data_IF_863989461852
#
_entry.id   IF_863989461852
#
_cell.length_a   1.000
_cell.length_b   1.000
_cell.length_c   1.000
_cell.angle_alpha   90.00
_cell.angle_beta   90.00
_cell.angle_gamma   90.00
#
_symmetry.space_group_name_H-M   'P 1'
#
loop_
_entity.id
_entity.type
_entity.pdbx_description
1 polymer ?
#
# COMPACT_ATOMS: atom_id res chain seq x y z
N UNK A 1 30.12 3.20 8.24
CA UNK A 1 29.85 3.43 9.38
C UNK A 1 29.68 4.90 9.39
N UNK A 2 28.45 5.29 9.22
CA UNK A 2 28.02 6.78 9.36
C UNK A 2 28.99 6.94 10.97
N UNK A 3 29.65 8.20 11.21
CA UNK A 3 29.93 8.57 12.59
C UNK A 3 28.85 8.28 13.36
N UNK A 4 28.67 7.99 14.58
CA UNK A 4 27.62 7.47 15.77
C UNK A 4 27.15 9.07 16.05
N UNK A 5 27.79 10.04 16.18
CA UNK A 5 27.75 11.83 16.30
C UNK A 5 26.97 12.11 15.47
N UNK A 6 26.61 11.56 13.90
CA UNK A 6 25.76 12.35 13.07
C UNK A 6 24.41 12.64 13.78
N UNK A 7 23.75 11.26 13.39
CA UNK A 7 22.31 11.03 14.58
C UNK A 7 21.79 11.73 15.57
N UNK A 8 22.92 11.72 16.93
CA UNK A 8 22.65 12.52 17.77
C UNK A 8 22.97 13.63 17.68
N UNK A 9 23.12 14.44 16.58
CA UNK A 9 23.79 15.58 16.46
C UNK A 9 22.16 16.55 15.57
N UNK A 10 21.68 15.46 14.55
CA UNK A 10 20.28 15.41 13.77
C UNK A 10 18.83 15.84 14.62
N UNK A 11 19.08 14.98 15.89
CA UNK A 11 17.72 14.53 16.45
C UNK A 11 17.55 16.12 17.27
N UNK A 12 18.34 16.80 17.97
CA UNK A 12 18.01 18.10 18.26
C UNK A 12 17.19 19.49 17.55
N UNK A 13 17.41 18.95 16.28
CA UNK A 13 16.91 19.69 15.19
C UNK A 13 15.86 19.33 14.41
N UNK A 14 15.26 18.26 15.27
CA UNK A 14 13.76 17.28 14.24
C UNK A 14 12.70 17.78 15.22
N UNK A 15 12.31 19.31 15.05
CA UNK A 15 11.47 19.61 15.86
C UNK A 15 10.35 20.26 15.03
N UNK A 16 9.07 20.31 15.50
CA UNK A 16 8.32 21.23 15.14
C UNK A 16 8.02 22.76 15.62
N UNK A 17 9.35 23.18 15.05
CA UNK A 17 8.64 24.82 15.44
C UNK A 17 8.45 25.78 14.15
N UNK A 18 8.02 27.30 14.22
CA UNK A 18 7.71 27.76 12.99
C UNK A 18 8.94 28.78 12.36
N UNK A 19 10.05 28.99 13.50
CA UNK A 19 11.14 29.56 12.96
C UNK A 19 12.16 28.61 12.48
N UNK A 20 11.97 27.04 12.80
CA UNK A 20 13.02 25.94 12.39
C UNK A 20 12.33 25.09 11.03
N UNK A 21 11.06 25.41 10.42
CA UNK A 21 10.50 24.22 9.44
C UNK A 21 11.27 24.79 8.71
N UNK A 22 11.93 25.48 7.64
CA UNK A 22 13.37 25.47 7.23
C UNK A 22 14.27 24.41 7.13
N UNK A 23 14.62 24.21 8.13
CA UNK A 23 15.99 23.13 9.13
C UNK A 23 15.04 22.01 8.34
N UNK A 24 13.97 21.93 9.15
CA UNK A 24 13.20 20.73 9.47
C UNK A 24 13.05 19.55 8.27
N UNK A 25 12.37 20.90 6.91
CA UNK A 25 12.40 20.20 5.58
C UNK A 25 13.89 19.50 4.85
N UNK A 26 14.73 20.02 4.70
CA UNK A 26 16.17 20.30 4.27
C UNK A 26 16.56 18.85 5.47
N UNK A 27 16.30 19.07 6.54
CA UNK A 27 17.12 17.32 7.15
C UNK A 27 15.77 16.25 7.15
N UNK A 28 14.84 16.37 6.59
CA UNK A 28 13.64 15.56 6.12
C UNK A 28 14.51 14.63 4.87
N UNK A 29 14.85 15.28 4.20
CA UNK A 29 15.56 15.26 3.09
C UNK A 29 16.95 14.11 2.97
N UNK A 30 17.60 14.63 3.43
CA UNK A 30 18.85 14.28 4.52
C UNK A 30 18.19 12.88 4.57
N UNK A 31 17.43 12.93 6.10
CA UNK A 31 16.85 11.59 6.38
C UNK A 31 16.41 10.67 5.26
N UNK A 32 15.60 11.10 4.38
CA UNK A 32 15.14 10.27 3.17
C UNK A 32 16.51 9.26 2.44
N UNK A 33 17.54 9.88 2.36
CA UNK A 33 18.66 9.71 1.49
C UNK A 33 19.37 8.59 2.47
N UNK A 34 19.74 8.65 4.01
CA UNK A 34 19.83 7.67 4.99
C UNK A 34 19.39 6.54 5.20
N UNK A 35 17.87 6.71 4.71
CA UNK A 35 17.01 5.82 5.34
C UNK A 35 16.58 4.96 3.87
N UNK A 36 16.75 5.31 3.02
CA UNK A 36 17.22 4.83 1.46
C UNK A 36 18.06 3.35 1.47
N UNK A 37 19.32 3.37 2.33
CA UNK A 37 20.31 2.47 2.67
C UNK A 37 20.05 1.74 3.81
N UNK A 38 19.94 0.74 3.42
CA UNK A 38 19.93 -0.19 4.89
C UNK A 38 21.16 -0.81 5.15
N UNK A 39 22.45 -0.23 5.05
CA UNK A 39 23.12 -0.13 5.81
C UNK A 39 23.31 0.87 7.27
N UNK A 40 22.27 1.39 7.25
CA UNK A 40 21.69 2.59 8.19
C UNK A 40 20.73 2.48 9.42
N UNK A 41 19.72 1.68 8.38
CA UNK A 41 18.51 1.97 9.13
C UNK A 41 18.31 1.05 10.14
N UNK A 42 19.11 0.25 10.62
CA UNK A 42 19.04 -0.55 11.87
C UNK A 42 19.56 0.38 13.47
N UNK A 43 20.88 1.24 12.86
CA UNK A 43 21.41 1.54 13.97
C UNK A 43 20.26 3.50 13.75
N UNK A 44 19.56 3.77 12.77
CA UNK A 44 18.66 5.08 12.62
C UNK A 44 17.61 4.72 13.79
N UNK A 45 16.91 3.71 13.77
CA UNK A 45 15.93 2.93 14.66
C UNK A 45 16.27 2.59 15.29
N UNK A 46 17.65 2.21 15.98
CA UNK A 46 17.53 1.78 17.83
C UNK A 46 18.16 3.53 18.15
N UNK A 47 18.61 4.05 17.55
CA UNK A 47 18.89 5.70 17.80
C UNK A 47 17.30 6.15 18.28
N UNK A 48 16.17 5.81 17.79
CA UNK A 48 14.74 6.60 18.09
C UNK A 48 14.59 6.97 16.91
N UNK A 49 14.84 7.44 15.80
CA UNK A 49 15.03 7.77 14.69
C UNK A 49 12.96 7.90 13.91
N UNK A 50 12.93 5.98 14.02
CA UNK A 50 11.35 5.95 13.39
C UNK A 50 10.35 6.95 14.68
N UNK A 51 10.38 6.25 16.12
CA UNK A 51 9.37 7.06 17.33
C UNK A 51 9.38 8.48 16.79
N UNK A 52 10.34 9.17 17.07
CA UNK A 52 10.28 10.65 16.50
C UNK A 52 10.11 11.24 15.55
N UNK A 53 9.52 10.38 14.11
CA UNK A 53 9.40 10.68 12.69
C UNK A 53 7.56 10.65 12.80
N UNK A 54 7.83 9.56 13.81
CA UNK A 54 6.10 9.18 13.74
C UNK A 54 5.49 10.59 14.61
N UNK A 55 6.29 10.95 15.80
CA UNK A 55 5.36 11.41 16.46
C UNK A 55 5.41 13.06 15.76
N UNK A 56 6.20 13.60 14.85
CA UNK A 56 6.11 14.35 14.18
C UNK A 56 5.13 14.65 12.82
N UNK A 57 4.89 13.24 12.53
CA UNK A 57 3.75 13.13 11.57
C UNK A 57 2.48 13.59 12.16
N UNK A 58 2.06 13.00 13.42
CA UNK A 58 1.15 13.38 14.66
C UNK A 58 0.90 14.76 14.56
N UNK A 59 2.23 15.23 15.39
CA UNK A 59 2.16 16.80 15.68
C UNK A 59 1.95 17.72 14.02
N UNK A 60 2.23 17.42 12.89
CA UNK A 60 1.29 17.94 11.28
C UNK A 60 0.53 17.62 11.28
N UNK A 61 -0.47 16.57 11.42
CA UNK A 61 -1.64 16.30 11.27
C UNK A 61 -2.23 17.40 12.47
N UNK A 62 -2.39 17.64 13.46
CA UNK A 62 -3.02 17.71 14.34
C UNK A 62 -2.82 19.66 14.31
N UNK A 63 -1.95 19.90 13.48
CA UNK A 63 -1.56 21.58 13.55
C UNK A 63 -1.72 22.02 11.58
N UNK A 64 -0.69 21.54 11.16
CA UNK A 64 -0.78 22.16 9.73
C UNK A 64 -0.44 20.69 8.46
N UNK A 65 -1.64 20.09 8.55
CA UNK A 65 -1.93 18.69 7.82
C UNK A 65 -1.26 18.71 6.17
N UNK A 66 -1.43 20.26 5.81
CA UNK A 66 -0.71 20.73 4.13
C UNK A 66 0.38 21.37 3.88
N UNK A 67 1.05 20.63 4.85
CA UNK A 67 2.74 21.07 4.96
C UNK A 67 3.48 19.75 4.35
N UNK A 68 3.31 20.00 2.63
CA UNK A 68 4.30 19.17 2.10
C UNK A 68 5.17 19.33 1.92
N UNK A 69 5.97 20.01 1.58
CA UNK A 69 7.51 20.44 2.17
C UNK A 69 8.18 19.57 3.42
N UNK A 70 7.55 20.04 4.69
CA UNK A 70 8.05 19.09 5.39
C UNK A 70 7.69 17.08 5.72
N UNK A 71 6.04 17.34 5.28
CA UNK A 71 5.63 15.89 5.51
C UNK A 71 5.85 15.00 4.12
N UNK A 72 6.05 15.25 3.33
CA UNK A 72 6.58 13.91 2.11
C UNK A 72 8.12 13.74 2.34
N UNK A 73 9.13 14.45 2.94
CA UNK A 73 10.31 13.92 3.24
C UNK A 73 10.46 12.74 4.60
N UNK A 74 9.40 13.59 5.34
CA UNK A 74 9.29 12.69 6.68
C UNK A 74 8.13 11.21 6.62
N UNK A 75 7.39 11.57 5.40
CA UNK A 75 6.83 10.08 5.04
C UNK A 75 7.51 9.00 4.36
N UNK A 76 8.43 9.30 3.38
CA UNK A 76 9.31 8.92 2.64
C UNK A 76 10.18 7.89 3.71
N UNK A 77 10.64 9.18 4.44
CA UNK A 77 12.09 8.40 5.86
C UNK A 77 11.32 7.30 6.67
N UNK A 78 9.93 7.51 6.72
CA UNK A 78 9.17 6.31 7.48
C UNK A 78 8.89 5.01 6.98
N UNK A 79 8.10 5.58 5.34
CA UNK A 79 8.13 4.22 4.42
C UNK A 79 9.71 3.41 3.96
N UNK A 80 10.67 4.10 3.55
CA UNK A 80 11.80 3.57 3.79
C UNK A 80 12.53 3.21 5.09
N UNK A 81 12.22 2.89 6.21
CA UNK A 81 12.48 2.09 7.56
C UNK A 81 11.41 0.69 7.22
N UNK A 82 10.04 1.44 7.49
CA UNK A 82 9.21 0.42 6.89
C UNK A 82 8.98 -0.54 6.20
N UNK A 83 9.93 -0.35 5.17
CA UNK A 83 10.33 -1.43 4.16
C UNK A 83 11.35 -2.39 4.58
N UNK A 84 11.77 -2.50 5.19
CA UNK A 84 13.29 -2.59 6.13
C UNK A 84 12.48 -3.91 6.98
N UNK A 85 12.60 -4.58 7.90
CA UNK A 85 12.50 -5.44 8.95
C UNK A 85 10.87 -5.39 9.47
N UNK A 86 10.13 -6.17 9.73
CA UNK A 86 8.96 -6.18 10.18
C UNK A 86 8.94 -5.47 11.40
N UNK A 87 9.91 -5.05 12.68
CA UNK A 87 10.09 -4.90 13.69
C UNK A 87 9.77 -3.43 13.94
N UNK A 88 10.16 -2.69 12.22
CA UNK A 88 10.04 -1.55 12.14
C UNK A 88 8.51 -1.19 12.16
N UNK A 89 8.06 -1.45 11.23
CA UNK A 89 6.51 -1.68 11.38
C UNK A 89 5.67 -1.58 12.42
N UNK A 90 5.94 -2.58 13.07
CA UNK A 90 5.63 -2.90 14.41
C UNK A 90 5.85 -2.01 15.42
N UNK A 91 7.02 -1.61 15.37
CA UNK A 91 6.85 -0.12 15.86
C UNK A 91 6.83 1.18 15.68
N UNK A 92 6.44 1.52 14.10
CA UNK A 92 5.78 2.54 14.63
C UNK A 92 4.09 2.27 14.47
N UNK A 93 3.37 1.28 14.33
CA UNK A 93 2.17 1.24 14.74
C UNK A 93 1.81 1.24 16.60
N UNK A 94 2.86 1.31 17.42
CA UNK A 94 2.81 1.24 18.82
C UNK A 94 2.46 2.69 19.26
N UNK A 95 2.43 4.04 17.91
CA UNK A 95 2.06 4.90 18.25
C UNK A 95 0.35 5.06 18.27
N UNK A 96 -0.62 5.16 19.09
CA UNK A 96 -2.01 5.00 18.49
C UNK A 96 -2.46 6.05 17.26
N UNK A 97 -1.32 7.14 17.48
CA UNK A 97 -2.33 8.52 16.78
C UNK A 97 -1.63 7.98 15.00
N UNK A 98 -1.17 7.15 15.04
CA UNK A 98 -0.52 6.73 13.52
C UNK A 98 -1.45 6.76 12.55
N UNK A 99 -1.78 5.82 12.85
CA UNK A 99 -3.14 5.24 11.77
C UNK A 99 -4.61 6.28 11.35
N UNK A 100 -4.69 7.28 12.35
CA UNK A 100 -5.59 8.34 12.34
C UNK A 100 -4.61 9.47 11.35
N UNK A 101 -3.78 9.37 11.98
CA UNK A 101 -2.38 10.44 11.05
C UNK A 101 -2.51 10.29 9.71
N UNK A 102 -2.24 9.24 9.21
CA UNK A 102 -1.86 8.57 7.83
C UNK A 102 -3.76 8.69 6.78
N UNK A 103 -4.84 8.38 7.86
CA UNK A 103 -5.53 8.78 7.54
C UNK A 103 -6.02 10.44 7.33
N UNK A 104 -6.24 11.12 7.82
CA UNK A 104 -5.94 12.58 7.54
C UNK A 104 -5.11 13.13 6.38
N UNK A 105 -4.09 12.67 6.60
CA UNK A 105 -3.06 12.77 5.20
C UNK A 105 -3.45 11.94 3.81
N UNK A 106 -4.53 11.22 4.14
CA UNK A 106 -5.07 10.63 2.41
C UNK A 106 -5.94 11.66 2.19
N UNK A 107 -6.70 12.76 2.93
CA UNK A 107 -7.51 13.69 2.53
C UNK A 107 -6.81 14.90 2.17
N UNK A 108 -5.42 14.80 2.27
CA UNK A 108 -4.81 15.65 1.79
C UNK A 108 -5.04 16.74 0.58
N UNK A 109 -4.88 18.16 0.04
CA UNK A 109 -5.49 18.21 -0.95
C UNK A 109 -3.96 18.32 -1.85
N UNK A 110 -2.81 17.84 -1.07
CA UNK A 110 -1.79 17.99 -2.07
C UNK A 110 -1.14 15.97 -2.41
N UNK A 111 -1.64 16.12 -3.78
CA UNK A 111 -1.31 14.46 -4.25
C UNK A 111 -0.38 13.99 -3.90
N UNK A 112 0.91 14.32 -3.44
CA UNK A 112 2.04 14.04 -3.09
C UNK A 112 2.23 13.29 -1.83
N UNK A 113 1.40 13.98 -0.98
CA UNK A 113 1.42 13.20 0.27
C UNK A 113 0.05 12.25 0.37
N UNK A 114 -0.61 12.26 -0.68
CA UNK A 114 -1.55 11.24 -0.91
C UNK A 114 -0.65 9.94 -1.00
N UNK A 115 0.10 10.26 -1.99
CA UNK A 115 1.06 9.61 -2.48
C UNK A 115 1.37 8.77 -1.77
N UNK A 116 2.46 9.18 -1.03
CA UNK A 116 3.53 8.69 0.00
C UNK A 116 2.58 8.14 1.09
N UNK A 117 1.55 8.74 1.35
CA UNK A 117 1.07 8.19 2.61
C UNK A 117 0.42 6.30 2.23
N UNK A 118 -0.28 6.56 1.23
CA UNK A 118 -0.65 4.83 0.62
C UNK A 118 0.61 4.04 0.49
N UNK A 119 2.02 4.58 -0.23
CA UNK A 119 3.02 4.05 0.30
C UNK A 119 3.54 3.54 1.07
N UNK A 120 3.54 4.23 2.19
CA UNK A 120 3.94 3.72 3.96
C UNK A 120 2.85 3.06 3.62
N UNK A 121 1.36 2.89 3.70
CA UNK A 121 0.99 2.10 4.37
C UNK A 121 0.97 0.81 3.78
N UNK A 122 1.46 1.25 1.99
CA UNK A 122 1.78 -0.46 1.78
C UNK A 122 3.17 -1.25 2.16
N UNK A 123 4.11 -0.59 2.50
CA UNK A 123 5.07 -1.26 3.16
C UNK A 123 5.02 -1.76 4.34
N UNK A 124 4.01 -1.22 5.17
CA UNK A 124 3.70 -1.52 6.62
C UNK A 124 2.85 -2.40 6.56
N UNK A 125 1.28 -2.70 5.91
CA UNK A 125 0.96 -4.27 5.32
C UNK A 125 1.51 -4.97 5.28
N UNK A 126 2.95 -4.94 4.42
CA UNK A 126 3.71 -6.00 4.49
C UNK A 126 3.95 -7.10 5.63
N UNK A 127 3.46 -6.38 6.92
CA UNK A 127 3.15 -6.95 8.13
C UNK A 127 2.26 -7.71 8.63
N UNK A 128 1.61 -8.78 8.98
CA UNK A 128 0.16 -9.55 8.63
C UNK A 128 -0.58 -8.79 10.10
N UNK A 129 0.47 -8.42 11.02
CA UNK A 129 -0.35 -7.75 12.70
C UNK A 129 -0.46 -6.05 12.47
N UNK A 130 0.11 -5.72 11.47
CA UNK A 130 -0.50 -3.96 10.98
C UNK A 130 -1.47 -4.08 9.88
N UNK A 131 -1.50 -5.16 8.67
CA UNK A 131 -2.31 -5.03 7.75
C UNK A 131 -4.03 -5.61 8.61
N UNK A 132 -3.78 -6.49 9.17
CA UNK A 132 -5.12 -6.72 10.61
C UNK A 132 -5.93 -5.49 11.02
N UNK A 133 -4.81 -4.76 11.82
CA UNK A 133 -4.97 -3.47 11.73
C UNK A 133 -5.63 -2.42 11.14
N UNK A 134 -4.78 -2.03 9.56
CA UNK A 134 -5.51 -1.51 8.98
C UNK A 134 -6.83 -1.74 8.43
N UNK A 135 -7.12 -3.32 7.87
CA UNK A 135 -8.30 -3.63 7.57
C UNK A 135 -9.63 -3.59 8.34
N UNK A 136 -9.31 -2.81 9.57
CA UNK A 136 -10.11 -2.69 11.24
C UNK A 136 -10.53 -1.55 11.11
N UNK A 137 -9.91 -0.62 10.59
CA UNK A 137 -9.53 0.71 11.19
C UNK A 137 -10.34 1.35 9.58
N UNK A 138 -10.69 2.71 10.53
CA UNK A 138 -11.30 3.93 9.41
C UNK A 138 -10.64 4.06 8.00
N UNK A 139 -9.49 3.61 8.14
CA UNK A 139 -8.66 3.93 6.83
C UNK A 139 -8.96 3.52 6.00
N UNK A 140 -9.15 2.35 5.72
CA UNK A 140 -10.15 1.00 4.68
C UNK A 140 -11.19 1.83 4.11
N UNK A 141 -12.17 2.69 4.40
CA UNK A 141 -13.01 3.22 3.46
C UNK A 141 -12.45 4.67 2.76
N UNK A 142 -11.14 5.42 3.15
CA UNK A 142 -10.76 6.15 2.81
C UNK A 142 -9.67 5.99 1.78
N UNK A 143 -9.36 4.78 1.86
CA UNK A 143 -8.11 3.76 1.10
C UNK A 143 -8.69 3.62 -0.22
N UNK A 144 -9.57 2.80 -0.25
CA UNK A 144 -10.80 2.57 -1.60
C UNK A 144 -11.62 3.54 -2.36
N UNK A 145 -11.80 4.65 -1.66
CA UNK A 145 -12.40 5.84 -1.95
C UNK A 145 -11.31 6.65 -3.03
N UNK A 146 -10.19 6.10 -2.93
CA UNK A 146 -8.93 6.53 -3.63
C UNK A 146 -9.16 5.98 -5.05
N UNK A 147 -9.85 4.77 -5.06
CA UNK A 147 -9.92 3.97 -6.40
C UNK A 147 -10.16 4.76 -7.94
N UNK A 148 -10.86 5.85 -7.46
CA UNK A 148 -11.69 6.85 -8.62
C UNK A 148 -10.77 8.09 -8.73
N UNK A 149 -9.56 8.19 -8.26
CA UNK A 149 -8.64 9.21 -8.19
C UNK A 149 -7.70 9.13 -9.64
N UNK A 150 -6.77 9.71 -9.99
CA UNK A 150 -5.75 9.84 -10.97
C UNK A 150 -4.67 7.90 -10.41
N UNK A 151 -4.92 8.10 -12.04
CA UNK A 151 -4.20 6.78 -12.24
C UNK A 151 -3.02 6.10 -11.47
N UNK A 152 -1.77 6.94 -11.04
CA UNK A 152 -0.84 7.12 -10.21
C UNK A 152 -1.08 6.60 -8.91
N UNK A 153 -2.37 7.55 -8.40
CA UNK A 153 -2.85 7.14 -6.93
C UNK A 153 -3.72 5.64 -6.62
N UNK A 154 -4.59 5.66 -7.98
CA UNK A 154 -4.84 4.43 -7.97
C UNK A 154 -4.23 3.60 -8.13
N UNK A 155 -2.84 3.43 -9.19
CA UNK A 155 -2.22 2.14 -8.69
C UNK A 155 -1.61 1.73 -7.29
N UNK A 156 -1.28 2.85 -6.61
CA UNK A 156 -0.60 2.83 -5.17
C UNK A 156 -1.79 2.19 -3.91
N UNK A 157 -2.68 2.77 -4.39
CA UNK A 157 -4.29 1.59 -3.69
C UNK A 157 -4.35 0.26 -3.78
N UNK A 158 -4.34 0.38 -5.41
CA UNK A 158 -3.61 -1.41 -5.67
C UNK A 158 -2.84 -2.46 -5.58
N UNK A 159 -1.67 -1.72 -4.73
CA UNK A 159 -0.82 -2.02 -4.39
C UNK A 159 -0.45 -2.26 -3.07
N UNK A 160 -1.19 -1.37 -2.21
CA UNK A 160 -1.86 -1.48 -0.77
C UNK A 160 -2.64 -2.29 -0.46
N UNK A 161 -3.71 -2.52 -1.47
CA UNK A 161 -4.91 -3.77 -1.35
C UNK A 161 -4.39 -5.21 -1.38
N UNK A 162 -3.68 -5.32 -2.12
CA UNK A 162 -2.47 -6.59 -2.64
C UNK A 162 -1.79 -6.73 -1.61
N UNK A 163 -0.82 -5.98 -0.96
CA UNK A 163 -0.08 -6.69 0.44
C UNK A 163 -1.37 -6.83 1.71
N UNK A 164 -2.09 -5.82 1.66
CA UNK A 164 -3.56 -6.36 2.79
C UNK A 164 -3.86 -7.99 2.34
N UNK A 165 -4.64 -8.02 1.49
CA UNK A 165 -4.98 -9.32 0.97
C UNK A 165 -4.22 -10.33 0.87
N UNK A 166 -2.79 -10.64 0.54
CA UNK A 166 -1.85 -11.32 0.19
C UNK A 166 -1.78 -12.79 1.52
N UNK A 167 -1.69 -11.97 2.81
CA UNK A 167 -1.76 -12.50 3.95
C UNK A 167 -2.07 -13.80 4.93
N UNK A 168 -3.79 -14.04 4.05
CA UNK A 168 -4.19 -15.15 4.34
C UNK A 168 -5.76 -15.12 4.07
N UNK A 169 -6.91 -16.15 3.58
CA UNK A 169 -7.94 -15.80 3.05
C UNK A 169 -8.60 -15.10 4.42
N UNK A 170 -8.53 -14.50 5.50
CA UNK A 170 -9.53 -13.88 6.44
C UNK A 170 -9.32 -12.57 5.89
N UNK A 171 -8.13 -11.77 5.19
CA UNK A 171 -7.60 -10.45 4.95
C UNK A 171 -8.32 -10.82 3.89
N UNK A 172 -8.76 -11.36 2.23
CA UNK A 172 -9.53 -11.00 1.62
C UNK A 172 -10.42 -11.07 1.95
N UNK A 173 -11.62 -11.97 2.76
CA UNK A 173 -12.57 -11.70 3.08
C UNK A 173 -13.13 -10.22 3.60
N UNK A 174 -12.32 -9.44 4.25
CA UNK A 174 -12.32 -8.48 4.81
C UNK A 174 -12.06 -7.44 3.56
N UNK A 175 -12.17 -7.22 2.66
CA UNK A 175 -11.95 -6.85 0.93
C UNK A 175 -13.18 -7.06 0.38
N UNK A 176 -13.77 -8.60 0.28
CA UNK A 176 -14.98 -8.44 -0.18
C UNK A 176 -15.94 -7.52 -0.21
N UNK A 177 -16.36 -7.21 1.26
CA UNK A 177 -17.70 -6.27 1.25
C UNK A 177 -17.53 -5.08 0.76
N UNK A 178 -16.24 -4.85 0.24
CA UNK A 178 -15.86 -3.26 -0.31
C UNK A 178 -16.27 -2.96 -1.57
N UNK A 179 -16.73 -4.50 -2.64
CA UNK A 179 -17.08 -4.10 -4.31
C UNK A 179 -16.35 -3.96 -4.73
N UNK A 180 -14.99 -4.33 -4.67
CA UNK A 180 -13.54 -3.60 -4.98
C UNK A 180 -13.31 -4.05 -6.73
N UNK A 181 -13.71 -5.31 -6.74
CA UNK A 181 -13.02 -6.15 -8.25
C UNK A 181 -13.98 -5.46 -9.74
N UNK A 182 -15.06 -5.19 -9.22
CA UNK A 182 -15.65 -3.90 -10.58
C UNK A 182 -14.76 -3.16 -11.29
N UNK A 183 -13.94 -1.97 -10.02
CA UNK A 183 -13.58 -0.96 -10.60
C UNK A 183 -11.90 -1.20 -10.99
N UNK A 184 -11.22 -2.69 -10.14
CA UNK A 184 -10.33 -2.87 -10.96
C UNK A 184 -10.57 -4.57 -11.82
N UNK A 185 -11.52 -4.73 -12.24
CA UNK A 185 -11.12 -5.71 -13.35
C UNK A 185 -10.62 -4.62 -14.56
N UNK A 186 -10.83 -3.61 -14.57
CA UNK A 186 -10.33 -2.91 -16.05
C UNK A 186 -9.30 -2.61 -15.94
N UNK A 187 -8.67 -2.95 -15.15
CA UNK A 187 -7.09 -3.11 -15.13
C UNK A 187 -6.16 -4.11 -15.96
N UNK A 188 -7.39 -4.92 -16.41
CA UNK A 188 -7.15 -5.84 -17.24
C UNK A 188 -7.23 -5.89 -18.63
N UNK A 189 -7.18 -4.40 -19.41
CA UNK A 189 -7.59 -3.77 -20.24
C UNK A 189 -6.25 -2.93 -20.70
N UNK A 190 -5.42 -2.69 -19.66
CA UNK A 190 -3.99 -1.52 -19.48
C UNK A 190 -3.12 -1.88 -20.80
N UNK A 191 -2.96 -1.04 -21.21
CA UNK A 191 -1.69 -1.28 -21.78
C UNK A 191 -0.07 -1.17 -21.53
N UNK A 192 -0.35 -0.36 -20.15
CA UNK A 192 0.99 -0.64 -19.29
C UNK A 192 0.65 -1.81 -18.09
N UNK A 193 2.47 -2.63 -18.22
CA UNK A 193 2.06 -3.98 -18.21
C UNK A 193 2.49 -4.17 -16.40
N UNK A 194 2.99 -2.85 -16.08
CA UNK A 194 2.76 -2.98 -14.43
C UNK A 194 1.46 -2.75 -13.90
N UNK A 195 0.61 -2.29 -14.47
CA UNK A 195 -0.78 -1.54 -14.02
C UNK A 195 -1.73 -2.81 -14.43
N UNK A 196 -1.49 -4.23 -15.77
CA UNK A 196 -1.79 -5.24 -16.34
C UNK A 196 -1.36 -6.35 -14.87
N UNK A 197 -0.38 -6.68 -14.41
CA UNK A 197 0.09 -7.56 -13.96
C UNK A 197 -0.19 -7.37 -12.40
N UNK A 198 -0.58 -5.96 -11.84
CA UNK A 198 -0.64 -5.52 -10.52
C UNK A 198 -2.10 -6.01 -10.67
N UNK A 199 -2.77 -6.12 -11.81
CA UNK A 199 -5.16 -6.17 -11.23
C UNK A 199 -4.57 -7.81 -11.47
N UNK A 200 -3.92 -8.42 -12.58
CA UNK A 200 -4.13 -10.21 -12.93
C UNK A 200 -3.74 -10.65 -11.06
N UNK A 201 -2.60 -10.00 -10.56
CA UNK A 201 -2.08 -10.68 -9.19
C UNK A 201 -3.37 -10.25 -8.21
N UNK A 202 -4.28 -8.99 -8.60
CA UNK A 202 -5.51 -8.63 -7.38
C UNK A 202 -6.48 -9.91 -7.67
N UNK A 203 -6.85 -9.44 -8.89
CA UNK A 203 -7.84 -10.73 -9.35
C UNK A 203 -7.49 -11.85 -8.87
N UNK A 204 -6.59 -12.67 -9.17
CA UNK A 204 -6.35 -13.83 -8.73
C UNK A 204 -6.39 -14.25 -7.92
N UNK A 205 -5.76 -13.28 -6.47
CA UNK A 205 -5.60 -13.46 -5.45
C UNK A 205 -7.34 -13.78 -4.81
N UNK A 206 -7.67 -12.68 -5.25
CA UNK A 206 -9.04 -12.74 -4.73
C UNK A 206 -9.62 -13.78 -4.80
N UNK A 207 -10.07 -14.21 -6.06
CA UNK A 207 -10.45 -15.47 -6.55
C UNK A 207 -10.12 -17.03 -6.14
N UNK A 208 -8.90 -17.16 -6.04
CA UNK A 208 -8.29 -18.01 -5.10
C UNK A 208 -8.69 -18.09 -3.67
N UNK A 209 -9.15 -17.20 -3.18
CA UNK A 209 -8.97 -17.19 -1.32
C UNK A 209 -10.88 -16.64 -1.22
N UNK A 210 -11.49 -16.34 -1.67
CA UNK A 210 -12.76 -16.14 -1.65
C UNK A 210 -13.74 -16.28 -3.15
N UNK A 211 -14.67 -17.64 -2.56
CA UNK A 211 -15.50 -18.04 -3.43
C UNK A 211 -16.37 -16.99 -3.89
N UNK A 212 -16.82 -15.80 -3.55
CA UNK A 212 -17.68 -14.78 -3.71
C UNK A 212 -16.92 -13.57 -4.52
N UNK A 213 -15.83 -13.57 -4.33
CA UNK A 213 -14.93 -12.46 -5.41
C UNK A 213 -14.62 -13.74 -7.07
N UNK A 214 -14.57 -14.95 -7.45
CA UNK A 214 -14.67 -15.16 -8.22
C UNK A 214 -15.87 -14.88 -8.78
N UNK A 215 -17.11 -15.16 -7.89
CA UNK A 215 -18.62 -15.05 -8.40
C UNK A 215 -18.87 -13.61 -9.17
N UNK A 216 -18.49 -12.83 -8.03
CA UNK A 216 -17.88 -10.98 -8.69
C UNK A 216 -17.45 -10.87 -9.45
N UNK A 217 -15.81 -11.00 -10.09
CA UNK A 217 -15.02 -11.31 -10.78
C UNK A 217 -16.07 -11.66 -12.54
N UNK A 218 -17.17 -12.83 -12.46
CA UNK A 218 -17.59 -13.08 -13.31
C UNK A 218 -18.71 -12.07 -13.71
N UNK A 219 -19.65 -12.22 -12.42
CA UNK A 219 -20.55 -10.74 -12.76
C UNK A 219 -20.06 -9.37 -13.15
N UNK A 220 -18.97 -8.66 -12.95
CA UNK A 220 -18.20 -7.87 -13.89
C UNK A 220 -17.69 -7.82 -14.84
N UNK A 221 -18.13 -9.04 -15.62
CA UNK A 221 -17.11 -9.44 -16.96
C UNK A 221 -16.09 -9.96 -16.84
N UNK A 222 -15.14 -10.29 -15.95
CA UNK A 222 -13.77 -10.42 -16.14
C UNK A 222 -12.92 -11.84 -16.58
N UNK A 223 -14.35 -12.57 -17.09
CA UNK A 223 -13.89 -13.95 -17.86
C UNK A 223 -13.35 -13.09 -19.28
N UNK A 224 -14.82 -12.31 -19.50
CA UNK A 224 -14.22 -11.37 -21.34
C UNK A 224 -12.74 -11.04 -21.00
N UNK A 225 -12.34 -10.39 -19.95
CA UNK A 225 -11.28 -9.61 -20.22
C UNK A 225 -10.11 -10.34 -19.96
N UNK A 226 -9.69 -12.07 -19.10
CA UNK A 226 -8.74 -12.90 -19.52
C UNK A 226 -8.93 -13.61 -20.71
N UNK A 227 -9.97 -13.52 -21.28
CA UNK A 227 -9.93 -14.37 -22.63
C UNK A 227 -9.42 -13.35 -23.56
N UNK A 228 -9.68 -11.99 -23.65
CA UNK A 228 -8.79 -11.05 -24.17
C UNK A 228 -6.96 -11.06 -24.14
N UNK A 229 -6.79 -11.70 -22.95
CA UNK A 229 -5.74 -11.42 -22.82
C UNK A 229 -4.95 -13.17 -23.41
N UNK A 230 -5.48 -13.95 -23.66
CA UNK A 230 -4.96 -15.30 -24.65
C UNK A 230 -4.13 -14.81 -25.78
N UNK A 231 -4.74 -13.75 -26.51
CA UNK A 231 -3.83 -12.75 -28.07
C UNK A 231 -2.84 -11.78 -27.10
N UNK A 232 -2.51 -11.80 -26.15
CA UNK A 232 -1.52 -10.47 -25.40
C UNK A 232 -0.36 -10.68 -26.22
N UNK A 233 0.46 -9.77 -26.23
CA UNK A 233 1.71 -10.48 -27.07
C UNK A 233 3.03 -10.88 -26.26
N UNK A 234 2.72 -10.33 -24.53
CA UNK A 234 3.21 -11.00 -23.74
C UNK A 234 2.95 -12.27 -23.26
N UNK A 235 4.39 -13.25 -23.48
CA UNK A 235 3.61 -14.87 -22.98
C UNK A 235 3.33 -14.98 -21.44
N UNK A 236 4.19 -14.70 -20.89
CA UNK A 236 4.27 -14.70 -19.24
C UNK A 236 2.53 -14.29 -18.98
N UNK A 237 1.85 -12.72 -19.43
CA UNK A 237 0.65 -12.09 -19.18
C UNK A 237 -0.80 -13.09 -19.84
N UNK A 238 -0.15 -14.27 -20.86
CA UNK A 238 -0.90 -14.98 -21.45
C UNK A 238 -0.94 -16.34 -20.63
N UNK A 239 -0.03 -17.23 -20.38
CA UNK A 239 0.14 -17.88 -19.57
C UNK A 239 -0.72 -17.75 -18.04
N UNK A 240 -0.86 -16.73 -17.48
CA UNK A 240 -1.49 -16.52 -16.51
C UNK A 240 -2.82 -16.64 -16.32
N UNK A 241 -3.47 -15.80 -17.87
CA UNK A 241 -4.83 -15.45 -17.80
C UNK A 241 -5.16 -16.95 -17.59
N UNK A 242 -4.58 -17.49 -18.97
CA UNK A 242 -5.17 -19.00 -19.12
C UNK A 242 -5.05 -20.20 -18.03
N UNK A 243 -4.42 -19.75 -17.01
CA UNK A 243 -4.36 -20.52 -15.87
C UNK A 243 -5.42 -20.13 -14.64
N UNK A 244 -5.45 -18.73 -14.74
CA UNK A 244 -6.71 -18.18 -14.15
C UNK A 244 -8.25 -18.70 -14.70
N UNK A 245 -8.28 -18.69 -16.02
CA UNK A 245 -9.42 -18.80 -16.44
C UNK A 245 -9.40 -20.29 -16.24
N UNK A 246 -8.69 -21.76 -16.68
CA UNK A 246 -8.74 -23.37 -16.47
C UNK A 246 -8.99 -23.57 -14.83
N UNK A 247 -8.19 -22.41 -13.98
CA UNK A 247 -8.58 -22.89 -12.68
C UNK A 247 -10.05 -22.62 -11.89
N UNK A 248 -10.57 -21.24 -12.19
CA UNK A 248 -11.17 -20.88 -11.41
C UNK A 248 -13.03 -21.06 -12.42
N UNK A 249 -13.02 -21.24 -13.58
CA UNK A 249 -13.95 -20.33 -14.46
C UNK A 249 -14.22 -21.96 -15.62
N UNK A 250 -13.58 -22.37 -15.79
CA UNK A 250 -13.65 -23.68 -16.75
C UNK A 250 -13.67 -25.20 -15.86
N UNK A 251 -13.22 -25.38 -14.89
CA UNK A 251 -13.70 -26.47 -14.07
C UNK A 251 -15.25 -27.10 -13.63
N UNK A 252 -16.13 -25.73 -13.92
CA UNK A 252 -17.68 -25.95 -13.37
C UNK A 252 -18.65 -26.65 -14.40
N UNK A 253 -18.12 -26.38 -15.63
CA UNK A 253 -19.18 -26.90 -16.72
C UNK A 253 -19.27 -28.19 -17.17
N UNK A 254 -18.48 -29.20 -16.11
CA UNK A 254 -18.41 -30.44 -16.56
C UNK A 254 -18.74 -31.54 -15.45
N UNK A 255 -19.79 -30.50 -14.23
CA UNK A 255 -20.31 -31.68 -13.69
C UNK A 255 -21.75 -31.43 -13.60
N UNK A 256 -22.44 -30.76 -14.91
CA UNK A 256 -24.00 -31.15 -14.83
C UNK A 256 -24.03 -31.96 -16.21
N UNK A 257 -23.52 -33.22 -16.10
CA UNK A 257 -24.79 -34.09 -16.94
C UNK A 257 -24.25 -35.39 -16.40
N UNK A 258 -24.22 -36.37 -14.89
CA UNK A 258 -24.14 -37.48 -15.01
C UNK A 258 -25.22 -38.11 -14.21
N UNK A 259 -26.43 -38.41 -14.77
CA UNK A 259 -27.47 -39.66 -14.64
C UNK A 259 -28.49 -38.64 -13.67
N UNK A 260 -29.57 -39.03 -14.07
CA UNK A 260 -31.53 -39.38 -14.67
C UNK A 260 -31.62 -39.78 -12.78
#
# INVERSE_FOLDING_TARGET
MLDQNILASLLPYLHYQNDTLDILCELGWVLTYLTASSEYVDELVTAGLLIHLVNLLVTFAAGDQNNGQAITPLLRAVGNMCAGEDAYSLQAINNPNLLPTLNAFLHSKHRHIIKETLWVLSNMAAVVDVASQILVSELLPSITALLVSTFDIRLEVVYLLCNLGSHSTYHCTKLVPLCILPQLVSLLKSSDLESLNLGLYFCEMMCRLTPESAQQFEECGGIGYLEGLEYHSNEAIRTQANEMLETYFLLGDDQGDVEA
#
